data_IF_384654602611
#
_entry.id   IF_384654602611
#
_cell.length_a   1.000
_cell.length_b   1.000
_cell.length_c   1.000
_cell.angle_alpha   90.00
_cell.angle_beta   90.00
_cell.angle_gamma   90.00
#
_symmetry.space_group_name_H-M   'P 1'
#
loop_
_entity.id
_entity.type
_entity.pdbx_description
1 polymer ?
#
# COMPACT_ATOMS: atom_id res chain seq x y z
N UNK A 1 -41.47 -10.15 -0.35
CA UNK A 1 -40.01 -10.42 -1.00
C UNK A 1 -38.73 -9.00 -0.54
N UNK A 2 -38.47 -9.73 0.40
CA UNK A 2 -36.85 -11.15 0.57
C UNK A 2 -35.57 -9.75 0.50
N UNK A 3 -35.11 -9.99 1.26
CA UNK A 3 -34.68 -10.83 2.81
C UNK A 3 -33.87 -9.95 3.82
N UNK A 4 -34.01 -9.97 4.77
CA UNK A 4 -32.87 -9.50 5.85
C UNK A 4 -31.87 -10.61 5.82
N UNK A 5 -30.70 -9.65 5.85
CA UNK A 5 -29.41 -11.08 6.01
C UNK A 5 -28.66 -10.72 7.49
N UNK A 6 -28.97 -11.92 7.81
CA UNK A 6 -28.45 -12.13 9.05
C UNK A 6 -26.78 -11.67 9.55
N UNK A 7 -26.48 -11.04 10.39
CA UNK A 7 -25.08 -10.54 10.97
C UNK A 7 -24.02 -11.98 11.37
N UNK A 8 -23.42 -12.34 10.85
CA UNK A 8 -22.07 -13.29 11.23
C UNK A 8 -21.33 -12.83 11.75
N UNK A 9 -20.58 -13.05 13.01
CA UNK A 9 -19.58 -12.76 13.75
C UNK A 9 -18.35 -13.26 12.80
N UNK A 10 -17.50 -12.44 12.47
CA UNK A 10 -16.06 -13.35 12.61
C UNK A 10 -14.86 -13.12 13.95
N UNK A 11 -14.20 -15.12 14.15
CA UNK A 11 -13.67 -14.66 15.14
C UNK A 11 -12.22 -14.96 14.40
N UNK A 12 -10.94 -14.49 14.70
CA UNK A 12 -9.23 -14.74 14.31
C UNK A 12 -9.36 -15.29 15.94
N UNK A 13 -8.33 -16.47 16.11
CA UNK A 13 -8.04 -17.19 16.84
C UNK A 13 -6.66 -16.70 16.74
N UNK A 14 -5.33 -16.77 17.72
CA UNK A 14 -4.29 -16.70 17.42
C UNK A 14 -3.62 -17.61 18.46
N UNK A 15 -3.29 -18.90 17.61
CA UNK A 15 -2.76 -20.21 17.83
C UNK A 15 -0.78 -20.00 17.72
N UNK A 16 -0.15 -19.86 19.09
CA UNK A 16 1.47 -20.45 18.93
C UNK A 16 1.74 -21.35 17.93
N UNK A 17 3.06 -20.95 17.84
CA UNK A 17 3.85 -22.25 17.23
C UNK A 17 4.00 -23.25 18.09
N UNK A 18 3.94 -24.50 17.12
CA UNK A 18 3.63 -26.32 17.67
C UNK A 18 2.51 -26.48 17.92
N UNK A 19 1.14 -25.76 17.89
CA UNK A 19 -0.10 -26.68 17.67
C UNK A 19 -0.43 -26.66 16.46
N UNK A 20 -1.00 -28.28 16.73
CA UNK A 20 -1.26 -28.93 15.63
C UNK A 20 -2.55 -28.66 14.41
N UNK A 21 -3.32 -29.17 13.21
CA UNK A 21 -4.80 -29.23 12.60
C UNK A 21 -5.09 -29.83 13.78
N UNK A 22 -5.02 -31.22 14.59
CA UNK A 22 -5.52 -31.90 15.46
C UNK A 22 -5.89 -30.88 16.89
N UNK A 23 -4.90 -30.40 17.22
CA UNK A 23 -4.91 -29.85 18.25
C UNK A 23 -6.37 -28.37 18.55
N UNK A 24 -6.07 -27.82 17.37
CA UNK A 24 -7.23 -26.68 16.81
C UNK A 24 -8.60 -27.68 16.93
N UNK A 25 -8.81 -28.49 16.23
CA UNK A 25 -10.22 -29.13 16.00
C UNK A 25 -10.25 -29.66 17.15
N UNK A 26 -10.02 -29.90 18.45
CA UNK A 26 -9.82 -30.05 19.70
C UNK A 26 -10.75 -28.86 20.75
N UNK A 27 -9.79 -27.64 19.95
CA UNK A 27 -9.88 -26.53 20.75
C UNK A 27 -11.37 -26.38 20.41
N UNK A 28 -11.74 -25.90 19.24
CA UNK A 28 -13.21 -26.01 18.29
C UNK A 28 -14.50 -26.37 18.82
N UNK A 29 -14.09 -28.05 19.22
CA UNK A 29 -14.97 -29.36 19.80
C UNK A 29 -15.60 -28.68 21.53
N UNK A 30 -14.14 -28.34 21.92
CA UNK A 30 -14.15 -28.00 23.27
C UNK A 30 -15.42 -26.73 23.39
N UNK A 31 -15.46 -25.74 23.00
CA UNK A 31 -16.08 -24.40 23.30
C UNK A 31 -17.29 -24.40 22.92
N UNK A 32 -18.24 -24.01 23.65
CA UNK A 32 -19.43 -23.82 23.72
C UNK A 32 -20.03 -23.12 22.83
N UNK A 33 -19.31 -21.97 22.62
CA UNK A 33 -19.92 -20.63 21.98
C UNK A 33 -19.92 -20.54 20.30
N UNK A 34 -18.67 -21.48 19.76
CA UNK A 34 -18.85 -21.59 18.41
C UNK A 34 -19.19 -22.06 17.83
N UNK A 35 -20.83 -20.93 17.39
CA UNK A 35 -22.19 -21.72 16.20
C UNK A 35 -21.68 -22.15 14.90
N UNK A 36 -20.79 -21.02 14.51
CA UNK A 36 -20.29 -21.15 13.34
C UNK A 36 -18.63 -20.41 13.11
N UNK A 37 -17.97 -20.73 12.05
CA UNK A 37 -16.60 -20.81 12.03
C UNK A 37 -16.27 -20.79 10.15
N UNK A 38 -16.11 -19.65 9.54
CA UNK A 38 -16.01 -19.83 8.20
C UNK A 38 -14.45 -19.78 7.79
N UNK A 39 -13.45 -18.78 8.50
CA UNK A 39 -12.48 -19.61 7.98
C UNK A 39 -11.07 -19.27 9.19
N UNK A 40 -9.91 -20.23 9.04
CA UNK A 40 -9.02 -20.17 9.99
C UNK A 40 -7.36 -19.76 9.67
N UNK A 41 -7.09 -18.67 10.05
CA UNK A 41 -5.44 -18.50 9.18
C UNK A 41 -4.52 -18.46 10.16
N UNK A 42 -3.44 -19.29 9.36
CA UNK A 42 -1.97 -19.60 10.27
C UNK A 42 -1.23 -18.98 9.20
N UNK A 43 0.21 -18.84 10.34
CA UNK A 43 1.09 -18.11 10.10
C UNK A 43 2.17 -18.57 8.83
N UNK A 44 1.81 -20.04 8.34
CA UNK A 44 2.76 -20.75 7.35
C UNK A 44 1.63 -21.07 6.80
N UNK A 45 0.27 -20.80 6.33
CA UNK A 45 -0.77 -21.14 5.65
C UNK A 45 -2.16 -21.18 5.72
N UNK A 46 -2.97 -21.05 4.33
CA UNK A 46 -4.58 -20.86 5.06
C UNK A 46 -5.55 -22.73 5.07
N UNK A 47 -6.03 -22.92 5.77
CA UNK A 47 -7.34 -23.61 5.67
C UNK A 47 -8.51 -23.56 5.56
N UNK A 48 -9.05 -23.53 4.71
CA UNK A 48 -10.71 -22.91 4.91
C UNK A 48 -11.55 -24.78 5.47
N UNK A 49 -12.29 -24.34 6.51
CA UNK A 49 -12.80 -25.15 7.22
C UNK A 49 -14.52 -24.44 6.98
N UNK A 50 -15.16 -25.15 6.08
CA UNK A 50 -16.47 -24.66 5.17
C UNK A 50 -17.74 -25.63 6.03
N UNK A 51 -18.36 -24.52 7.31
CA UNK A 51 -19.30 -25.68 7.81
C UNK A 51 -20.61 -25.30 7.16
N UNK A 52 -21.18 -25.99 6.16
CA UNK A 52 -22.74 -25.66 5.76
C UNK A 52 -23.26 -26.45 7.04
N UNK A 53 -24.41 -25.69 7.36
CA UNK A 53 -26.00 -25.79 7.82
C UNK A 53 -26.72 -25.59 6.77
N UNK A 54 -26.69 -26.53 5.51
CA UNK A 54 -27.91 -26.40 4.71
C UNK A 54 -29.01 -27.73 5.16
N UNK A 55 -29.77 -27.42 6.08
CA UNK A 55 -31.19 -28.13 6.38
C UNK A 55 -31.66 -27.01 7.51
N UNK A 56 -31.74 -25.99 7.70
CA UNK A 56 -32.50 -25.08 8.76
C UNK A 56 -33.72 -24.94 8.48
N UNK A 57 -34.98 -25.75 7.45
CA UNK A 57 -35.85 -25.62 7.56
C UNK A 57 -36.28 -26.86 7.97
N UNK A 58 -35.74 -27.63 8.56
CA UNK A 58 -36.58 -29.04 8.90
C UNK A 58 -36.67 -29.61 10.53
N UNK A 59 -35.83 -28.43 11.28
CA UNK A 59 -36.00 -28.72 13.07
C UNK A 59 -36.62 -27.84 13.79
N UNK A 60 -37.65 -27.63 13.48
CA UNK A 60 -38.58 -27.39 15.04
C UNK A 60 -39.39 -28.89 15.45
N UNK A 61 -38.82 -29.61 16.01
CA UNK A 61 -39.51 -30.34 17.67
C UNK A 61 -39.46 -28.86 18.68
N UNK A 62 -40.81 -28.41 18.93
CA UNK A 62 -40.43 -27.69 20.26
C UNK A 62 -40.32 -28.83 21.19
N UNK A 63 -39.44 -28.46 22.63
CA UNK A 63 -39.50 -29.45 23.62
C UNK A 63 -40.83 -28.30 24.62
N UNK A 64 -41.42 -28.86 25.35
CA UNK A 64 -42.42 -27.94 26.35
C UNK A 64 -41.52 -27.25 27.24
N UNK A 65 -40.37 -27.01 27.59
CA UNK A 65 -39.27 -26.42 28.30
C UNK A 65 -39.15 -24.97 27.53
N UNK A 66 -39.34 -24.78 25.84
CA UNK A 66 -39.18 -24.01 25.49
C UNK A 66 -37.37 -23.57 25.16
N UNK A 67 -36.73 -24.47 25.41
CA UNK A 67 -35.25 -24.61 24.90
C UNK A 67 -35.09 -25.54 23.78
N UNK A 68 -34.57 -24.76 22.53
CA UNK A 68 -34.04 -25.41 21.80
C UNK A 68 -32.45 -25.97 21.64
N UNK A 69 -32.58 -27.81 21.42
CA UNK A 69 -31.51 -28.21 21.27
C UNK A 69 -31.05 -28.70 20.02
N UNK A 70 -29.97 -28.06 19.53
CA UNK A 70 -29.00 -28.57 18.45
C UNK A 70 -28.67 -29.68 18.15
N UNK A 71 -28.38 -30.85 17.76
CA UNK A 71 -27.60 -32.07 18.02
C UNK A 71 -26.67 -31.84 16.64
N UNK A 72 -25.34 -32.23 17.57
CA UNK A 72 -24.00 -32.28 16.35
C UNK A 72 -23.99 -32.96 15.47
N UNK A 73 -24.27 -32.40 14.33
CA UNK A 73 -23.45 -33.41 12.74
C UNK A 73 -22.04 -33.13 12.35
N UNK A 74 -21.32 -34.11 12.08
CA UNK A 74 -19.90 -34.35 11.62
C UNK A 74 -19.35 -32.97 10.49
N UNK A 75 -18.24 -32.48 10.99
CA UNK A 75 -17.21 -31.42 10.41
C UNK A 75 -16.50 -32.64 9.01
N UNK A 76 -16.56 -32.02 8.17
CA UNK A 76 -15.87 -32.70 7.07
C UNK A 76 -14.47 -31.82 6.52
N UNK A 77 -13.31 -31.85 7.00
CA UNK A 77 -12.37 -31.19 5.99
C UNK A 77 -12.27 -31.27 4.64
N UNK A 78 -12.11 -30.74 3.61
CA UNK A 78 -12.01 -30.23 2.36
C UNK A 78 -10.39 -29.90 1.91
N UNK A 79 -9.65 -31.11 2.23
CA UNK A 79 -8.30 -30.77 1.28
C UNK A 79 -7.18 -29.83 2.00
N UNK A 80 -6.07 -30.46 2.06
CA UNK A 80 -4.73 -29.87 2.61
C UNK A 80 -3.34 -29.89 1.37
N UNK A 81 -3.22 -28.68 1.03
CA UNK A 81 -1.85 -28.50 -0.06
C UNK A 81 -0.70 -28.80 0.81
N UNK A 82 0.16 -29.20 0.61
CA UNK A 82 1.47 -29.05 0.88
C UNK A 82 2.09 -28.14 -0.17
N UNK A 83 2.93 -27.12 0.52
CA UNK A 83 3.74 -26.09 0.70
C UNK A 83 5.25 -26.47 0.54
N UNK A 84 5.95 -26.42 -0.66
CA UNK A 84 7.34 -27.11 -0.43
C UNK A 84 8.41 -25.18 -0.54
N UNK A 85 8.86 -25.59 0.82
CA UNK A 85 9.55 -24.33 1.50
C UNK A 85 10.20 -23.36 0.25
N UNK A 86 11.39 -24.64 -0.17
CA UNK A 86 12.50 -24.28 -1.27
C UNK A 86 12.57 -23.47 -2.47
N UNK A 87 10.55 -23.63 -2.98
CA UNK A 87 10.23 -22.64 -4.07
C UNK A 87 9.27 -21.49 -4.19
N UNK A 88 9.19 -21.34 -2.84
CA UNK A 88 8.41 -20.03 -2.13
C UNK A 88 9.11 -18.58 -2.90
N UNK A 89 8.69 -17.86 -3.73
CA UNK A 89 8.81 -16.37 -4.13
C UNK A 89 7.68 -15.60 -3.79
N UNK A 90 8.06 -14.78 -2.26
CA UNK A 90 6.83 -14.30 -1.72
C UNK A 90 6.41 -13.05 -2.45
N UNK A 91 6.88 -12.71 -3.55
CA UNK A 91 6.75 -11.15 -4.28
C UNK A 91 5.01 -11.88 -5.12
N UNK A 92 4.93 -12.96 -5.50
CA UNK A 92 3.69 -13.58 -6.22
C UNK A 92 2.58 -14.00 -5.51
N UNK A 93 2.58 -14.22 -4.01
CA UNK A 93 1.50 -15.42 -3.18
C UNK A 93 0.73 -13.90 -2.41
N UNK A 94 1.48 -12.63 -2.37
CA UNK A 94 0.39 -11.55 -2.41
C UNK A 94 -0.72 -10.89 -3.10
N UNK A 95 -1.38 -11.23 -4.21
CA UNK A 95 -1.67 -10.87 -5.21
C UNK A 95 -2.92 -11.67 -5.00
N UNK A 96 -3.33 -12.46 -4.20
CA UNK A 96 -4.69 -12.35 -4.01
C UNK A 96 -5.27 -12.58 -2.13
N UNK A 97 -5.31 -11.68 -1.97
CA UNK A 97 -5.93 -10.93 -0.74
C UNK A 97 -7.24 -10.19 -1.34
N UNK A 98 -8.74 -11.18 -1.39
CA UNK A 98 -9.69 -10.53 -1.18
C UNK A 98 -10.23 -10.04 0.43
N UNK A 99 -10.52 -9.38 0.91
CA UNK A 99 -11.39 -9.67 2.04
C UNK A 99 -10.79 -8.51 3.73
N UNK A 100 -10.51 -6.85 3.36
CA UNK A 100 -9.97 -6.47 4.58
C UNK A 100 -10.94 -5.30 5.16
N UNK A 101 -12.01 -5.94 5.57
CA UNK A 101 -13.18 -4.93 6.11
C UNK A 101 -12.69 -4.45 7.25
N UNK A 102 -11.99 -5.17 8.51
CA UNK A 102 -12.15 -4.75 9.62
C UNK A 102 -11.20 -3.91 10.09
N UNK A 103 -9.68 -3.14 9.48
CA UNK A 103 -9.29 -2.49 9.57
C UNK A 103 -9.03 -0.89 9.43
N UNK A 104 -10.59 -1.24 8.16
CA UNK A 104 -10.34 -0.05 7.50
C UNK A 104 -11.58 0.81 8.83
N UNK A 105 -12.37 0.14 9.63
CA UNK A 105 -13.56 0.94 10.78
C UNK A 105 -12.64 2.11 11.59
N UNK A 106 -11.55 1.24 12.43
CA UNK A 106 -11.03 1.58 13.64
C UNK A 106 -9.84 2.52 13.25
N UNK A 107 -9.52 2.92 12.07
CA UNK A 107 -8.90 3.96 11.36
C UNK A 107 -9.34 5.27 11.13
N UNK A 108 -10.52 5.34 10.89
CA UNK A 108 -12.11 6.01 10.32
C UNK A 108 -12.22 7.10 11.52
N UNK A 109 -12.74 6.53 12.74
CA UNK A 109 -13.60 6.86 14.04
C UNK A 109 -12.60 7.93 14.42
N UNK A 110 -11.42 7.87 14.18
CA UNK A 110 -10.31 8.72 14.73
C UNK A 110 -10.27 9.81 14.29
N UNK A 111 -10.13 9.79 12.46
CA UNK A 111 -9.44 11.12 12.12
C UNK A 111 -10.56 12.36 11.65
N UNK A 112 -11.86 11.74 11.90
CA UNK A 112 -13.09 12.21 11.84
C UNK A 112 -12.80 13.46 13.17
N UNK A 113 -12.60 13.10 13.86
CA UNK A 113 -12.52 14.41 15.04
C UNK A 113 -11.32 15.43 14.89
N UNK A 114 -10.29 14.93 14.14
CA UNK A 114 -9.10 16.07 14.01
C UNK A 114 -8.66 17.28 13.29
N UNK A 115 -10.00 16.91 12.15
CA UNK A 115 -9.96 17.45 10.70
C UNK A 115 -11.17 19.00 10.73
N UNK A 116 -11.37 19.06 11.54
CA UNK A 116 -12.42 20.44 11.55
C UNK A 116 -12.14 21.99 11.23
N UNK A 117 -11.01 21.99 11.42
CA UNK A 117 -9.92 23.83 11.48
C UNK A 117 -9.47 23.39 9.97
N UNK A 118 -9.14 22.87 8.69
CA UNK A 118 -8.39 23.10 7.99
C UNK A 118 -9.49 23.30 6.43
N UNK A 119 -10.08 24.51 6.21
CA UNK A 119 -10.54 25.08 4.99
C UNK A 119 -10.89 26.56 4.63
N UNK A 120 -9.35 27.14 4.67
CA UNK A 120 -9.26 27.93 4.39
C UNK A 120 -8.27 28.44 3.28
N UNK A 121 -8.54 28.70 2.38
CA UNK A 121 -7.69 28.71 0.81
C UNK A 121 -7.25 27.64 0.19
N UNK A 122 -8.82 27.28 -1.13
CA UNK A 122 -8.19 25.90 -1.73
C UNK A 122 -8.96 26.44 -3.23
N UNK A 123 -8.07 26.80 -4.10
CA UNK A 123 -8.45 27.01 -5.62
C UNK A 123 -9.36 25.93 -6.08
N UNK A 124 -10.58 26.02 -6.23
CA UNK A 124 -11.20 25.30 -7.09
C UNK A 124 -11.25 25.06 -8.56
N UNK A 125 -10.49 23.87 -8.99
CA UNK A 125 -10.43 23.29 -10.33
C UNK A 125 -11.78 22.89 -10.84
N UNK A 126 -12.66 23.28 -12.20
CA UNK A 126 -13.60 22.43 -12.57
C UNK A 126 -13.13 21.14 -12.89
N UNK A 127 -13.92 20.05 -12.26
CA UNK A 127 -14.14 18.91 -13.03
C UNK A 127 -13.10 17.77 -11.72
N UNK A 128 -12.48 18.48 -10.84
CA UNK A 128 -11.34 18.13 -9.68
C UNK A 128 -12.30 18.46 -8.15
N UNK A 129 -12.33 17.53 -7.36
CA UNK A 129 -12.75 17.46 -6.31
C UNK A 129 -11.58 17.48 -5.46
N UNK A 130 -11.13 18.55 -5.05
CA UNK A 130 -10.43 18.50 -3.33
C UNK A 130 -11.54 18.09 -2.48
N UNK A 131 -11.24 16.77 -2.49
CA UNK A 131 -12.20 15.85 -0.88
C UNK A 131 -11.47 16.32 0.26
N UNK A 132 -11.99 17.09 1.23
CA UNK A 132 -11.28 16.99 2.62
C UNK A 132 -11.23 15.14 3.11
N UNK A 133 -10.51 14.96 3.90
CA UNK A 133 -10.68 13.34 4.36
C UNK A 133 -11.84 13.23 5.22
N UNK A 134 -13.27 14.01 4.82
CA UNK A 134 -14.13 13.71 6.18
C UNK A 134 -15.38 13.40 5.17
N UNK A 135 -15.31 13.07 3.62
CA UNK A 135 -16.49 12.91 3.44
C UNK A 135 -17.35 11.66 3.67
N UNK A 136 -18.90 11.85 3.95
CA UNK A 136 -19.38 10.49 4.64
C UNK A 136 -19.95 9.12 3.55
N UNK A 137 -19.84 9.31 2.47
CA UNK A 137 -19.75 8.51 1.26
C UNK A 137 -18.91 7.35 1.41
N UNK A 138 -19.55 6.15 2.12
CA UNK A 138 -19.05 5.09 2.36
C UNK A 138 -18.31 3.99 0.74
N UNK A 139 -18.55 4.43 -0.13
CA UNK A 139 -18.01 4.01 -1.07
C UNK A 139 -16.57 4.87 -1.76
N UNK A 140 -16.77 5.99 -1.30
CA UNK A 140 -15.87 7.09 -1.48
C UNK A 140 -14.51 6.55 -0.41
N UNK A 141 -15.17 6.41 0.65
CA UNK A 141 -14.40 5.65 1.64
C UNK A 141 -13.95 4.59 1.96
N UNK A 142 -14.34 3.33 1.16
CA UNK A 142 -13.40 2.43 0.73
C UNK A 142 -12.42 2.49 -0.12
N UNK A 143 -13.20 3.06 -1.39
CA UNK A 143 -12.11 3.56 -2.24
C UNK A 143 -10.44 4.56 -1.88
N UNK A 144 -11.04 5.63 -0.93
CA UNK A 144 -9.92 5.51 0.07
C UNK A 144 -9.32 5.34 1.06
N UNK A 145 -9.63 4.04 1.42
CA UNK A 145 -8.87 3.29 2.47
C UNK A 145 -8.45 1.94 1.81
N UNK A 146 -8.59 1.80 -0.08
CA UNK A 146 -8.04 0.91 -0.69
C UNK A 146 -7.01 1.44 -1.33
N UNK A 147 -7.11 2.91 -2.02
CA UNK A 147 -5.95 4.24 -2.24
C UNK A 147 -4.71 4.13 -1.41
N UNK A 148 -5.57 4.27 0.12
CA UNK A 148 -4.63 4.48 1.06
C UNK A 148 -3.63 3.27 1.46
N UNK A 149 -4.69 1.93 2.00
CA UNK A 149 -3.66 0.71 1.97
C UNK A 149 -2.16 0.88 0.78
N UNK A 150 -3.17 1.14 -0.68
CA UNK A 150 -2.08 0.66 -2.12
C UNK A 150 -1.21 1.97 -1.63
N UNK A 151 -1.32 3.28 -1.35
CA UNK A 151 -0.41 4.17 -0.77
C UNK A 151 -0.03 3.90 0.09
N UNK A 152 0.10 3.45 1.27
CA UNK A 152 0.66 2.95 2.74
C UNK A 152 1.74 1.43 1.78
N UNK A 153 0.89 1.01 0.91
CA UNK A 153 2.03 -0.23 0.42
C UNK A 153 3.06 0.42 -0.41
N UNK A 154 2.45 1.21 -1.16
CA UNK A 154 3.43 1.69 -2.41
C UNK A 154 4.39 2.63 -1.70
N UNK A 155 4.38 3.67 -0.88
CA UNK A 155 4.93 4.35 0.36
C UNK A 155 6.15 3.38 1.24
N UNK A 156 5.80 2.02 1.78
CA UNK A 156 6.25 1.43 2.50
C UNK A 156 6.91 0.50 1.21
N UNK A 157 6.28 0.29 0.02
CA UNK A 157 7.25 -0.48 -1.08
C UNK A 157 8.52 0.92 -1.97
N UNK A 158 7.70 2.04 -1.64
CA UNK A 158 8.44 2.72 -2.24
C UNK A 158 9.71 2.83 -1.70
N UNK A 159 10.50 2.55 -0.83
CA UNK A 159 12.13 2.89 -0.13
C UNK A 159 12.13 3.96 -0.48
N UNK A 160 11.29 5.16 -0.85
CA UNK A 160 11.82 6.62 -0.92
C UNK A 160 11.68 7.50 -0.33
N UNK A 161 12.38 8.97 0.01
CA UNK A 161 11.86 10.24 0.49
C UNK A 161 10.97 11.01 0.07
N UNK A 162 9.85 10.34 -0.46
CA UNK A 162 8.59 10.76 -0.72
C UNK A 162 7.57 10.47 0.16
N UNK A 163 6.85 12.08 0.27
CA UNK A 163 5.60 12.84 0.87
C UNK A 163 4.44 12.86 0.15
N UNK A 164 2.97 12.40 0.46
CA UNK A 164 1.70 12.67 -0.13
C UNK A 164 1.15 14.20 0.24
N UNK A 165 1.45 15.03 -0.22
CA UNK A 165 1.15 16.17 0.36
C UNK A 165 -0.51 16.67 0.29
N UNK A 166 -0.81 16.44 -0.97
CA UNK A 166 -2.24 16.52 -1.43
C UNK A 166 -2.72 14.71 -2.34
N UNK A 167 -4.18 14.83 -1.86
CA UNK A 167 -4.99 13.50 -2.70
C UNK A 167 -6.27 14.34 -3.31
N UNK A 168 -6.18 14.56 -4.50
CA UNK A 168 -7.23 15.20 -5.37
C UNK A 168 -8.09 13.86 -5.73
N UNK A 169 -9.52 13.97 -5.79
CA UNK A 169 -10.34 12.74 -6.63
C UNK A 169 -10.42 13.24 -8.12
N UNK A 170 -10.68 12.32 -8.81
CA UNK A 170 -10.91 12.57 -10.14
C UNK A 170 -12.74 12.18 -10.07
N UNK A 171 -13.41 13.07 -10.15
CA UNK A 171 -15.16 12.42 -10.46
C UNK A 171 -15.62 12.80 -11.92
N UNK A 172 -15.24 11.83 -12.77
CA UNK A 172 -15.61 11.84 -14.42
C UNK A 172 -16.49 10.50 -14.70
N UNK A 173 -17.69 10.30 -14.28
CA UNK A 173 -18.70 9.62 -14.59
C UNK A 173 -18.30 9.01 -16.05
N UNK A 174 -18.32 9.70 -17.02
CA UNK A 174 -18.13 9.08 -18.54
C UNK A 174 -16.97 8.65 -18.88
N UNK A 175 -16.21 8.90 -18.09
CA UNK A 175 -14.47 8.44 -18.23
C UNK A 175 -14.73 6.64 -17.16
N UNK A 176 -15.56 6.77 -16.02
CA UNK A 176 -15.64 5.61 -15.40
C UNK A 176 -16.64 4.44 -16.51
N UNK A 177 -17.69 5.26 -16.61
CA UNK A 177 -18.42 4.38 -18.05
C UNK A 177 -17.93 4.11 -18.76
N UNK A 178 -17.23 4.51 -19.69
CA UNK A 178 -16.25 4.10 -20.62
C UNK A 178 -15.03 2.78 -20.47
N UNK A 179 -14.74 3.17 -19.00
CA UNK A 179 -13.35 1.94 -18.35
C UNK A 179 -14.57 0.51 -18.10
N UNK A 180 -15.44 0.78 -17.64
CA UNK A 180 -16.96 -0.47 -17.13
C UNK A 180 -17.26 -0.75 -18.00
N UNK A 181 -17.32 -0.37 -19.16
CA UNK A 181 -17.88 -0.75 -20.76
C UNK A 181 -16.68 -1.76 -21.29
N UNK A 182 -15.79 -1.09 -21.45
CA UNK A 182 -14.61 -1.93 -21.57
C UNK A 182 -14.26 -3.33 -21.30
N UNK A 183 -13.92 -3.12 -19.43
CA UNK A 183 -13.99 -4.95 -18.45
C UNK A 183 -14.94 -5.80 -19.07
N UNK A 184 -16.66 -5.45 -19.12
CA UNK A 184 -17.56 -5.75 -19.49
C UNK A 184 -17.12 -6.29 -21.44
N UNK A 185 -16.80 -5.38 -21.94
CA UNK A 185 -16.70 -6.03 -23.24
C UNK A 185 -15.44 -7.03 -23.50
N UNK A 186 -14.38 -6.80 -22.95
CA UNK A 186 -13.13 -7.85 -22.45
C UNK A 186 -14.07 -9.29 -21.65
N UNK A 187 -14.61 -9.05 -21.25
CA UNK A 187 -15.67 -10.26 -20.34
C UNK A 187 -16.33 -11.21 -21.51
N UNK A 188 -17.24 -10.25 -22.17
CA UNK A 188 -17.79 -10.67 -23.53
C UNK A 188 -17.13 -11.47 -24.53
N UNK A 189 -15.81 -11.29 -25.21
CA UNK A 189 -14.78 -11.27 -25.77
C UNK A 189 -13.98 -12.67 -25.26
N UNK A 190 -14.58 -13.16 -24.24
CA UNK A 190 -13.65 -14.48 -23.24
C UNK A 190 -12.25 -13.72 -22.58
N UNK A 191 -12.36 -12.77 -22.47
CA UNK A 191 -10.95 -12.14 -21.70
C UNK A 191 -11.05 -11.89 -20.02
N UNK A 192 -10.12 -12.32 -19.44
CA UNK A 192 -10.52 -12.04 -18.14
C UNK A 192 -9.40 -10.81 -17.57
N UNK A 193 -10.03 -9.80 -17.27
CA UNK A 193 -9.67 -8.14 -16.91
C UNK A 193 -8.97 -8.10 -16.02
N UNK A 194 -7.77 -8.68 -15.55
CA UNK A 194 -6.65 -8.18 -14.62
C UNK A 194 -6.46 -7.04 -14.31
N UNK A 195 -7.44 -6.56 -13.44
CA UNK A 195 -7.61 -4.87 -12.90
C UNK A 195 -6.79 -4.45 -11.91
N UNK A 196 -5.59 -3.52 -12.16
CA UNK A 196 -4.65 -3.51 -11.04
C UNK A 196 -4.37 -1.90 -10.99
N UNK A 197 -4.05 -1.50 -9.80
CA UNK A 197 -3.88 0.16 -9.07
C UNK A 197 -2.19 0.42 -9.95
N UNK A 198 -2.46 1.37 -10.58
CA UNK A 198 -0.81 1.63 -11.37
C UNK A 198 -1.20 3.19 -11.49
N UNK A 199 0.34 4.22 -11.69
CA UNK A 199 0.76 5.61 -11.53
C UNK A 199 0.77 5.90 -13.01
N UNK A 200 0.35 6.87 -13.77
CA UNK A 200 0.79 7.59 -15.41
C UNK A 200 1.11 8.88 -14.83
N UNK A 201 2.73 8.71 -15.16
CA UNK A 201 3.48 10.15 -14.63
C UNK A 201 3.34 10.94 -16.14
N UNK A 202 2.99 12.14 -16.24
CA UNK A 202 2.13 13.06 -17.36
C UNK A 202 2.91 14.30 -17.39
N UNK A 203 2.53 15.24 -17.74
CA UNK A 203 3.11 16.90 -18.23
C UNK A 203 1.90 17.38 -17.18
N UNK A 204 2.17 18.32 -16.32
CA UNK A 204 1.33 19.07 -15.55
C UNK A 204 -0.12 19.40 -16.33
N UNK A 205 0.44 20.08 -16.79
CA UNK A 205 -0.56 20.85 -17.80
C UNK A 205 -1.78 19.67 -18.56
N UNK A 206 -1.10 18.36 -18.79
CA UNK A 206 -1.87 17.06 -19.41
C UNK A 206 -2.99 16.71 -17.79
N UNK A 207 -3.04 17.25 -17.12
CA UNK A 207 -3.61 16.36 -15.83
C UNK A 207 -4.71 16.44 -16.22
N UNK A 208 -5.61 17.87 -16.25
CA UNK A 208 -6.87 18.30 -16.31
C UNK A 208 -7.52 17.37 -17.53
N UNK A 209 -6.81 17.25 -18.65
CA UNK A 209 -7.37 16.88 -20.07
C UNK A 209 -7.31 15.67 -19.26
N UNK A 210 -6.69 14.82 -18.33
CA UNK A 210 -6.88 13.65 -18.46
C UNK A 210 -8.13 13.14 -17.14
N UNK A 211 -7.79 14.18 -16.31
CA UNK A 211 -9.19 14.09 -15.36
C UNK A 211 -10.64 13.92 -16.43
N UNK A 212 -10.58 14.98 -17.46
CA UNK A 212 -11.92 15.44 -17.83
C UNK A 212 -12.50 14.25 -18.80
N UNK A 213 -11.19 14.20 -19.52
CA UNK A 213 -11.58 13.04 -20.82
C UNK A 213 -11.25 11.54 -20.89
N UNK A 214 -10.25 11.32 -19.39
CA UNK A 214 -9.44 10.39 -19.62
C UNK A 214 -8.62 9.88 -20.48
N UNK A 215 -7.89 8.89 -20.56
CA UNK A 215 -6.91 8.97 -21.59
C UNK A 215 -6.90 8.83 -22.73
N UNK A 216 -6.49 9.64 -23.92
CA UNK A 216 -7.25 9.54 -25.17
C UNK A 216 -6.48 9.22 -26.76
N UNK A 217 -6.45 7.74 -27.41
CA UNK A 217 -5.84 7.40 -28.07
C UNK A 217 -5.59 8.29 -29.74
N UNK A 218 -6.37 9.59 -29.45
CA UNK A 218 -5.72 10.14 -31.10
C UNK A 218 -4.15 11.10 -30.48
N UNK A 219 -4.30 10.72 -28.64
CA UNK A 219 -2.79 11.85 -28.27
C UNK A 219 -1.70 10.90 -27.80
N UNK A 220 -2.23 9.47 -28.51
CA UNK A 220 -0.85 8.24 -28.11
C UNK A 220 0.09 8.82 -28.93
N UNK A 221 1.34 8.61 -28.29
CA UNK A 221 2.97 8.72 -29.27
C UNK A 221 3.16 10.33 -29.63
N UNK A 222 2.82 11.37 -29.11
CA UNK A 222 3.36 12.95 -28.91
C UNK A 222 5.08 13.17 -28.89
N UNK A 223 5.64 12.23 -28.07
CA UNK A 223 7.02 12.03 -27.94
C UNK A 223 7.79 10.85 -28.24
N UNK A 224 7.20 9.69 -27.78
CA UNK A 224 8.07 8.47 -28.27
C UNK A 224 6.43 8.16 -28.96
N UNK A 225 7.90 6.68 -30.06
CA UNK A 225 6.86 5.35 -30.26
C UNK A 225 6.67 4.33 -28.82
N UNK A 226 7.03 4.41 -27.99
CA UNK A 226 6.73 3.88 -26.99
C UNK A 226 8.09 2.42 -27.01
N UNK A 227 8.45 1.72 -26.31
CA UNK A 227 9.60 1.00 -25.83
C UNK A 227 8.97 -0.32 -26.50
N UNK A 228 7.95 -0.63 -25.75
CA UNK A 228 7.18 -1.67 -25.43
C UNK A 228 6.10 -2.22 -26.45
N UNK A 229 5.71 -0.90 -27.01
CA UNK A 229 4.11 -0.97 -27.66
C UNK A 229 3.62 0.18 -27.75
N UNK A 230 2.91 0.67 -29.09
CA UNK A 230 1.89 1.43 -28.73
C UNK A 230 1.04 1.75 -28.10
N UNK A 231 0.79 2.42 -27.51
CA UNK A 231 -0.19 2.69 -26.42
C UNK A 231 0.10 3.62 -24.93
N UNK A 232 -0.62 3.55 -24.23
CA UNK A 232 -1.00 4.26 -22.88
C UNK A 232 -0.06 3.47 -21.84
N UNK A 233 1.07 4.73 -21.08
CA UNK A 233 1.92 4.16 -20.18
C UNK A 233 1.80 3.90 -18.93
N UNK A 234 1.59 2.83 -18.12
CA UNK A 234 1.64 2.83 -16.56
C UNK A 234 2.45 2.37 -15.55
N UNK A 235 2.64 2.54 -14.50
CA UNK A 235 3.06 1.54 -13.16
C UNK A 235 2.96 1.65 -11.97
N UNK A 236 3.52 0.59 -11.41
CA UNK A 236 3.31 0.61 -10.21
C UNK A 236 3.85 0.92 -9.23
N UNK A 237 4.99 1.34 -9.77
CA UNK A 237 6.18 2.04 -8.92
C UNK A 237 5.70 3.48 -9.45
N UNK A 238 5.21 4.58 -8.23
CA UNK A 238 5.04 5.61 -7.78
C UNK A 238 6.11 6.49 -8.56
N UNK A 239 7.43 6.33 -8.32
CA UNK A 239 9.02 6.73 -8.43
C UNK A 239 9.10 6.71 -9.41
N UNK A 240 8.98 5.92 -10.30
CA UNK A 240 9.29 5.68 -11.76
C UNK A 240 8.06 6.57 -12.74
N UNK A 241 7.15 6.52 -12.42
CA UNK A 241 6.26 7.29 -13.08
C UNK A 241 6.19 8.79 -12.39
N UNK A 242 6.52 9.06 -10.87
CA UNK A 242 7.49 10.39 -11.34
C UNK A 242 8.27 11.05 -12.11
N UNK A 243 9.39 10.38 -12.72
CA UNK A 243 10.64 10.50 -13.40
C UNK A 243 9.84 11.10 -15.13
N UNK A 244 8.43 10.72 -15.45
CA UNK A 244 7.78 11.51 -16.29
C UNK A 244 6.53 12.64 -15.79
N UNK A 245 6.70 13.14 -14.69
CA UNK A 245 5.98 14.14 -14.51
C UNK A 245 6.53 15.03 -14.71
N UNK A 246 6.98 15.34 -15.90
CA UNK A 246 7.92 16.51 -16.26
C UNK A 246 7.29 17.78 -15.85
N UNK A 247 7.52 19.13 -15.41
CA UNK A 247 7.70 20.35 -15.41
C UNK A 247 8.59 20.93 -16.24
N UNK A 248 7.88 21.96 -17.10
CA UNK A 248 8.77 22.72 -18.24
C UNK A 248 9.55 23.82 -17.36
N UNK A 249 11.08 23.92 -17.83
CA UNK A 249 11.63 24.81 -17.20
C UNK A 249 11.15 26.56 -16.52
N UNK A 250 10.64 26.66 -15.46
CA UNK A 250 10.57 28.25 -14.82
C UNK A 250 11.83 27.97 -13.80
N UNK A 251 12.64 28.79 -14.42
CA UNK A 251 13.66 28.84 -13.01
C UNK A 251 13.36 29.63 -11.93
N UNK A 252 12.88 28.77 -10.98
CA UNK A 252 12.49 29.21 -9.64
C UNK A 252 13.70 30.17 -8.86
N UNK A 253 14.11 31.13 -8.24
CA UNK A 253 14.74 31.92 -8.10
C UNK A 253 16.26 31.83 -8.87
N UNK A 254 16.02 31.70 -10.58
CA UNK A 254 17.35 32.27 -11.31
C UNK A 254 18.35 30.33 -11.40
N UNK A 255 18.14 29.36 -10.40
CA UNK A 255 19.08 28.45 -10.22
C UNK A 255 17.72 27.11 -11.37
N UNK A 256 18.89 26.44 -12.07
CA UNK A 256 18.26 25.72 -13.21
C UNK A 256 17.60 24.51 -12.15
N UNK A 257 16.44 23.90 -11.98
CA UNK A 257 15.80 22.68 -11.24
C UNK A 257 15.99 21.92 -12.56
N UNK A 258 16.63 20.92 -12.51
CA UNK A 258 16.19 19.97 -13.80
C UNK A 258 15.85 18.93 -12.98
N UNK A 259 14.47 18.58 -13.57
CA UNK A 259 13.91 17.02 -12.92
C UNK A 259 14.79 16.37 -14.03
N UNK A 260 15.84 15.84 -13.41
CA UNK A 260 16.73 15.13 -14.28
C UNK A 260 16.00 13.46 -14.73
N UNK A 261 16.37 13.80 -15.80
CA UNK A 261 15.48 12.25 -16.59
C UNK A 261 16.86 11.49 -16.33
N UNK A 262 17.89 11.17 -15.99
CA UNK A 262 18.76 11.18 -15.63
C UNK A 262 19.25 9.76 -14.90
N UNK A 263 17.89 10.23 -13.35
CA UNK A 263 18.31 8.94 -12.46
C UNK A 263 16.61 8.24 -12.09
N UNK A 264 15.89 7.75 -12.59
CA UNK A 264 14.62 6.89 -12.13
C UNK A 264 14.47 7.03 -9.93
N UNK A 265 15.93 6.15 -9.70
CA UNK A 265 15.89 6.75 -8.12
C UNK A 265 15.65 7.51 -7.30
N UNK A 266 16.04 8.94 -8.37
CA UNK A 266 15.71 10.37 -7.69
C UNK A 266 15.33 11.14 -8.52
N UNK A 267 14.00 11.20 -8.79
CA UNK A 267 12.95 11.73 -10.01
C UNK A 267 12.72 13.06 -9.45
N UNK A 268 12.75 13.20 -8.22
CA UNK A 268 12.50 14.64 -7.94
C UNK A 268 13.56 15.42 -7.29
N UNK A 269 13.83 16.59 -6.96
CA UNK A 269 14.76 17.27 -6.26
C UNK A 269 13.79 17.71 -4.65
N UNK A 270 14.64 17.42 -3.44
CA UNK A 270 13.87 17.48 -2.38
C UNK A 270 13.25 19.44 -2.31
N UNK A 271 11.91 18.85 -1.83
CA UNK A 271 11.01 19.84 -1.58
C UNK A 271 10.02 20.53 -2.91
N UNK A 272 10.80 19.68 -3.79
CA UNK A 272 9.86 19.93 -5.38
C UNK A 272 8.39 19.42 -5.55
N UNK A 273 7.38 19.99 -5.57
CA UNK A 273 6.37 19.07 -5.64
C UNK A 273 5.82 19.02 -7.09
N UNK A 274 5.44 17.60 -7.64
CA UNK A 274 5.06 17.15 -8.47
C UNK A 274 3.31 16.51 -8.47
N UNK A 275 2.93 17.08 -9.53
CA UNK A 275 1.56 15.92 -9.64
C UNK A 275 1.03 14.67 -10.57
N UNK A 276 0.93 14.09 -10.08
CA UNK A 276 1.14 12.06 -10.95
C UNK A 276 -0.40 11.86 -10.76
N UNK A 277 -0.75 11.21 -11.75
CA UNK A 277 -2.11 10.42 -12.06
C UNK A 277 -2.19 9.09 -11.34
N UNK A 278 -2.95 8.63 -10.41
CA UNK A 278 -2.87 7.01 -10.06
C UNK A 278 -4.40 6.55 -10.61
N UNK A 279 -4.57 5.31 -11.09
CA UNK A 279 -5.17 4.92 -12.19
C UNK A 279 -5.18 3.34 -11.54
N UNK A 280 -6.71 3.01 -11.70
CA UNK A 280 -7.13 1.38 -12.30
C UNK A 280 -6.71 1.49 -13.66
N UNK A 281 -6.22 0.05 -14.19
CA UNK A 281 -5.79 -0.50 -15.54
C UNK A 281 -6.32 -2.08 -15.89
N UNK A 282 -6.98 -1.76 -16.95
CA UNK A 282 -7.50 -3.23 -17.28
C UNK A 282 -6.10 -3.71 -18.44
N UNK A 283 -5.84 -4.84 -17.73
CA UNK A 283 -4.72 -5.32 -18.29
C UNK A 283 -5.01 -6.80 -19.55
N UNK A 284 -5.59 -7.32 -18.92
CA UNK A 284 -6.13 -8.75 -20.04
C UNK A 284 -4.96 -9.33 -20.20
N UNK A 285 -4.58 -10.18 -21.06
CA UNK A 285 -3.82 -11.17 -21.26
C UNK A 285 -2.42 -10.23 -21.92
N UNK A 286 -1.56 -10.90 -21.13
CA UNK A 286 0.14 -9.54 -20.71
C UNK A 286 0.92 -10.31 -21.83
N UNK A 287 1.57 -9.62 -22.72
CA UNK A 287 2.61 -9.84 -23.38
C UNK A 287 3.96 -9.46 -22.30
N UNK A 288 5.38 -10.46 -22.08
CA UNK A 288 6.14 -9.63 -21.60
C UNK A 288 7.41 -9.75 -22.78
N UNK A 289 6.97 -7.84 -22.79
CA UNK A 289 8.32 -7.13 -24.38
C UNK A 289 9.61 -7.66 -23.92
N UNK A 290 10.18 -8.46 -24.52
CA UNK A 290 11.58 -9.20 -23.73
C UNK A 290 12.78 -8.51 -25.15
N UNK A 291 12.05 -7.93 -26.26
CA UNK A 291 12.49 -7.03 -26.56
C UNK A 291 11.87 -5.70 -26.99
N UNK A 292 13.21 -4.59 -27.41
CA UNK A 292 12.76 -3.08 -27.80
C UNK A 292 12.21 -3.30 -29.06
N UNK A 293 10.97 -3.35 -29.40
CA UNK A 293 10.21 -3.34 -30.60
C UNK A 293 10.15 -2.02 -30.46
N UNK A 294 9.96 -0.61 -30.76
CA UNK A 294 9.67 0.63 -30.81
C UNK A 294 8.26 1.03 -31.75
N UNK A 295 6.73 1.37 -30.76
CA UNK A 295 5.89 1.33 -31.84
C UNK A 295 5.60 0.17 -31.98
N UNK A 296 5.76 -1.23 -31.92
CA UNK A 296 4.87 -2.34 -31.87
C UNK A 296 3.54 -2.16 -31.58
N UNK A 297 2.57 -2.75 -32.46
CA UNK A 297 1.43 -2.96 -32.49
C UNK A 297 0.95 -3.69 -30.95
N UNK A 298 0.23 -3.73 -30.22
CA UNK A 298 -0.02 -4.99 -29.30
C UNK A 298 -1.07 -5.63 -30.03
N UNK A 299 -1.06 -6.72 -30.20
CA UNK A 299 -1.72 -7.67 -30.97
C UNK A 299 -1.87 -8.71 -30.16
N UNK A 300 -3.39 -9.59 -30.63
CA UNK A 300 -3.71 -10.66 -30.36
C UNK A 300 -2.92 -11.79 -30.44
N UNK A 301 -2.90 -12.94 -28.85
CA UNK A 301 -3.96 -12.99 -28.14
C UNK A 301 -3.85 -11.74 -27.13
N UNK A 302 -3.02 -11.03 -27.07
CA UNK A 302 -2.69 -9.91 -26.30
C UNK A 302 -3.18 -8.68 -25.85
N UNK A 303 -3.66 -8.23 -24.42
CA UNK A 303 -4.11 -7.15 -24.78
C UNK A 303 -3.41 -5.66 -23.73
N UNK A 304 -1.99 -6.44 -23.81
CA UNK A 304 -1.32 -5.25 -22.91
C UNK A 304 0.35 -6.01 -22.76
N UNK A 305 1.26 -5.25 -22.67
CA UNK A 305 2.34 -5.84 -23.03
C UNK A 305 3.19 -5.07 -21.53
N UNK A 306 3.84 -5.75 -20.87
CA UNK A 306 4.79 -4.92 -19.95
C UNK A 306 6.50 -5.72 -19.97
N UNK A 307 6.97 -4.79 -19.66
CA UNK A 307 8.38 -4.61 -19.39
C UNK A 307 9.27 -4.60 -17.52
N UNK A 308 10.05 -4.75 -17.74
CA UNK A 308 10.84 -4.83 -16.47
C UNK A 308 11.76 -4.18 -16.87
N UNK A 309 11.94 -2.91 -16.02
CA UNK A 309 13.31 -1.81 -16.23
C UNK A 309 14.49 -1.71 -15.51
N UNK A 310 15.53 -1.15 -15.42
CA UNK A 310 16.52 -1.11 -14.41
C UNK A 310 16.04 0.65 -13.89
N UNK A 311 17.53 0.89 -13.21
CA UNK A 311 17.34 2.09 -12.36
C UNK A 311 17.66 3.25 -13.58
N UNK A 312 18.09 2.83 -14.56
CA UNK A 312 18.05 4.08 -15.95
C UNK A 312 16.98 3.99 -16.70
N UNK A 313 15.77 3.26 -16.49
CA UNK A 313 15.06 2.94 -17.21
C UNK A 313 14.48 2.37 -18.39
N UNK A 314 15.90 1.79 -19.05
CA UNK A 314 16.18 0.95 -20.11
C UNK A 314 15.09 -0.46 -19.47
N UNK A 315 14.92 -1.28 -20.65
CA UNK A 315 14.03 -2.80 -20.35
C UNK A 315 15.22 -3.72 -19.82
N UNK A 316 14.89 -4.48 -18.95
CA UNK A 316 15.50 -5.65 -19.03
C UNK A 316 15.23 -7.06 -19.77
N UNK A 317 16.84 -7.31 -20.54
CA UNK A 317 16.56 -8.50 -20.88
C UNK A 317 16.06 -9.76 -19.75
N UNK A 318 15.59 -10.89 -20.47
CA UNK A 318 14.73 -12.35 -19.45
C UNK A 318 16.12 -12.97 -19.05
N UNK A 319 17.42 -12.84 -19.05
CA UNK A 319 18.78 -13.17 -18.61
C UNK A 319 19.69 -11.98 -18.11
N UNK A 320 18.47 -11.06 -17.93
CA UNK A 320 19.47 -9.98 -17.09
C UNK A 320 19.82 -10.24 -15.67
N UNK A 321 20.93 -10.51 -15.04
CA UNK A 321 21.22 -10.22 -13.95
C UNK A 321 21.31 -9.10 -13.03
N UNK A 322 20.97 -7.75 -13.52
CA UNK A 322 20.52 -6.51 -13.42
C UNK A 322 19.60 -6.20 -11.93
N UNK A 323 19.11 -5.41 -11.26
CA UNK A 323 18.72 -5.62 -10.49
C UNK A 323 17.38 -4.71 -11.10
N UNK A 324 16.14 -5.62 -11.30
CA UNK A 324 14.47 -4.82 -11.47
C UNK A 324 14.53 -3.48 -10.35
N UNK A 325 14.49 -2.65 -10.84
CA UNK A 325 13.79 -1.11 -10.64
C UNK A 325 12.40 -1.04 -10.44
N UNK A 326 11.92 -1.06 -12.09
CA UNK A 326 10.22 -1.46 -11.42
C UNK A 326 9.44 -2.18 -12.95
N UNK A 327 8.53 -2.44 -12.55
CA UNK A 327 7.56 -2.40 -13.76
C UNK A 327 6.75 -1.82 -15.06
N UNK A 328 6.63 -1.83 -15.77
CA UNK A 328 6.07 -0.86 -16.81
C UNK A 328 4.64 -1.86 -17.27
N UNK A 329 3.90 -1.05 -17.64
CA UNK A 329 2.83 -1.82 -18.49
C UNK A 329 2.31 -0.76 -19.59
N UNK A 330 1.59 -1.18 -20.90
CA UNK A 330 1.86 -0.33 -21.60
C UNK A 330 0.17 -1.33 -22.34
N UNK A 331 -0.59 -0.24 -22.29
CA UNK A 331 -2.41 -1.06 -23.25
C UNK A 331 -2.59 0.10 -24.05
N UNK A 332 -3.29 -0.66 -25.24
CA UNK A 332 -3.64 -0.06 -26.36
C UNK A 332 -4.13 1.09 -26.23
N UNK A 333 -5.33 1.06 -25.36
CA UNK A 333 -6.66 1.62 -25.51
C UNK A 333 -6.76 2.56 -24.07
N UNK A 334 -7.34 3.79 -24.25
CA UNK A 334 -7.25 4.26 -22.83
C UNK A 334 -8.44 4.15 -22.16
N UNK A 335 -8.96 3.90 -23.13
CA UNK A 335 -10.57 3.15 -21.93
C UNK A 335 -10.13 2.37 -21.41
N UNK A 336 -9.10 1.51 -21.07
CA UNK A 336 -8.52 0.31 -20.25
C UNK A 336 -8.15 1.08 -18.85
N UNK A 337 -7.83 2.36 -18.86
CA UNK A 337 -7.10 2.86 -17.97
C UNK A 337 -8.14 4.08 -17.79
N UNK A 338 -8.74 3.76 -15.98
CA UNK A 338 -9.45 4.68 -15.08
C UNK A 338 -8.85 5.76 -14.64
N UNK A 339 -8.43 7.05 -14.59
CA UNK A 339 -8.01 8.36 -13.76
C UNK A 339 -9.20 8.51 -12.81
N UNK A 340 -8.23 7.90 -11.46
CA UNK A 340 -9.28 8.15 -9.84
C UNK A 340 -8.37 9.23 -9.35
N UNK A 341 -7.22 9.16 -9.30
CA UNK A 341 -6.88 9.85 -8.39
C UNK A 341 -5.67 11.18 -9.20
N UNK A 342 -5.57 12.17 -8.55
CA UNK A 342 -3.98 12.98 -8.16
C UNK A 342 -3.40 13.31 -7.33
N UNK A 343 -1.86 12.81 -7.27
CA UNK A 343 -1.38 12.85 -6.03
C UNK A 343 -0.22 13.89 -6.01
N UNK A 344 -0.37 15.31 -5.39
CA UNK A 344 0.67 16.05 -4.81
C UNK A 344 1.77 15.17 -4.39
N UNK A 345 2.57 15.13 -4.95
CA UNK A 345 3.96 13.95 -3.90
C UNK A 345 4.98 15.02 -4.05
N UNK A 346 6.21 15.14 -2.88
CA UNK A 346 7.15 15.68 -2.74
C UNK A 346 8.13 14.83 -2.44
N UNK A 347 9.62 15.06 -2.48
CA UNK A 347 10.56 14.54 -2.18
C UNK A 347 11.11 15.28 -0.63
N UNK A 348 11.36 14.73 0.62
CA UNK A 348 12.04 15.28 1.52
C UNK A 348 13.20 14.87 1.85
N UNK A 349 14.03 15.29 2.52
CA UNK A 349 15.61 14.77 2.94
C UNK A 349 15.46 14.54 4.60
N UNK A 350 14.17 14.71 5.13
CA UNK A 350 14.19 14.29 6.79
C UNK A 350 13.50 13.16 6.60
N UNK A 351 13.92 12.15 7.73
CA UNK A 351 13.05 10.78 7.32
C UNK A 351 13.16 10.02 8.72
N UNK A 352 11.82 10.12 9.89
CA UNK A 352 11.90 9.30 11.08
C UNK A 352 11.41 7.80 10.72
N UNK A 353 12.47 7.02 10.85
CA UNK A 353 12.14 5.12 10.84
C UNK A 353 11.23 4.73 12.26
N UNK A 354 10.46 4.75 12.24
CA UNK A 354 9.65 4.28 13.42
C UNK A 354 9.21 2.78 13.34
N UNK A 355 9.86 1.59 13.95
CA UNK A 355 9.69 0.26 14.59
C UNK A 355 9.03 0.11 15.77
N UNK A 356 7.69 -0.41 16.16
CA UNK A 356 7.06 -1.12 17.28
C UNK A 356 6.29 -1.87 16.94
N UNK A 357 6.01 -3.22 17.63
CA UNK A 357 5.07 -4.04 17.25
C UNK A 357 3.46 -3.83 16.87
N UNK A 358 2.84 -2.97 17.76
CA UNK A 358 2.08 -2.10 18.12
C UNK A 358 2.07 -0.73 17.18
N UNK A 359 2.72 -0.62 16.00
CA UNK A 359 2.97 0.53 15.24
C UNK A 359 1.44 0.95 14.44
N UNK A 360 0.88 -0.08 14.47
CA UNK A 360 -0.33 0.51 13.79
C UNK A 360 -1.60 0.60 14.73
N UNK A 361 -1.21 0.58 15.89
CA UNK A 361 -2.45 0.53 16.91
C UNK A 361 -2.61 1.96 17.20
N UNK A 362 -4.06 2.56 17.28
CA UNK A 362 -4.36 3.66 17.55
C UNK A 362 -3.38 4.84 18.35
N UNK A 363 -2.89 4.51 19.17
CA UNK A 363 -2.30 5.25 20.10
C UNK A 363 -0.37 5.78 19.06
N UNK A 364 -0.36 4.82 18.83
CA UNK A 364 1.29 5.03 17.77
C UNK A 364 0.78 5.55 16.68
N UNK A 365 -0.42 5.35 16.11
CA UNK A 365 -0.55 6.13 14.36
C UNK A 365 -0.85 7.44 14.72
N UNK A 366 -1.60 7.43 15.75
CA UNK A 366 -1.87 9.53 16.32
C UNK A 366 -0.80 10.37 15.91
N UNK A 367 0.45 9.29 16.83
CA UNK A 367 1.88 10.21 16.75
C UNK A 367 2.29 10.21 15.59
N UNK A 368 2.14 9.50 14.86
CA UNK A 368 2.64 9.07 13.49
C UNK A 368 1.75 10.64 12.14
N UNK A 369 0.55 10.78 12.60
CA UNK A 369 -0.06 11.63 12.14
C UNK A 369 0.39 13.10 12.48
N UNK A 370 0.53 12.88 13.43
CA UNK A 370 0.99 14.24 14.70
C UNK A 370 2.06 14.54 14.24
N UNK A 371 3.00 13.80 14.10
CA UNK A 371 4.52 14.21 13.88
C UNK A 371 4.65 14.57 12.51
N UNK A 372 3.74 13.87 11.30
CA UNK A 372 3.93 14.46 9.76
C UNK A 372 3.06 16.05 9.73
N UNK A 373 1.84 16.15 10.49
CA UNK A 373 1.15 17.14 10.99
C UNK A 373 2.06 18.23 11.13
N UNK A 374 2.93 18.13 12.70
CA UNK A 374 3.48 19.63 12.01
C UNK A 374 4.82 19.41 12.55
N UNK A 375 5.26 18.58 11.64
CA UNK A 375 6.25 18.70 10.53
C UNK A 375 6.38 18.18 8.62
N UNK A 376 5.47 18.81 8.35
CA UNK A 376 5.41 18.42 6.41
C UNK A 376 6.67 18.29 5.95
N UNK A 377 7.65 18.76 6.34
CA UNK A 377 9.48 18.53 5.65
C UNK A 377 10.06 16.81 6.29
N UNK A 378 9.24 16.04 6.77
CA UNK A 378 9.54 14.68 7.69
C UNK A 378 8.38 13.79 6.95
N UNK A 379 8.90 12.88 6.60
CA UNK A 379 8.52 11.65 6.40
C UNK A 379 8.47 10.53 7.53
N UNK A 380 7.38 10.12 8.10
CA UNK A 380 7.32 8.99 8.63
C UNK A 380 7.14 7.93 8.58
N UNK A 381 8.27 6.94 8.46
CA UNK A 381 8.31 5.17 8.12
C UNK A 381 8.14 4.41 8.93
N UNK A 382 6.70 4.09 9.49
CA UNK A 382 6.10 2.88 10.58
C UNK A 382 6.42 1.49 9.38
N UNK A 383 7.06 0.71 10.66
CA UNK A 383 7.81 -0.35 10.22
C UNK A 383 7.20 -1.45 11.69
N UNK A 384 6.86 -2.55 10.78
CA UNK A 384 7.03 -3.54 12.01
C UNK A 384 8.75 -4.05 12.10
N UNK A 385 8.46 -5.44 12.92
CA UNK A 385 9.88 -5.71 13.56
C UNK A 385 10.78 -6.45 12.26
N UNK A 386 12.21 -5.93 11.96
CA UNK A 386 12.98 -6.63 10.86
C UNK A 386 12.99 -5.94 9.96
N UNK A 387 11.96 -4.59 9.69
CA UNK A 387 12.26 -4.46 8.03
C UNK A 387 13.14 -2.85 8.24
N UNK A 388 13.28 -2.65 8.78
CA UNK A 388 14.14 -1.51 9.83
C UNK A 388 15.92 -1.53 8.86
N UNK A 389 16.23 -2.75 9.25
CA UNK A 389 17.18 -3.60 9.07
C UNK A 389 17.53 -3.44 7.65
N UNK A 390 17.06 -3.89 6.83
CA UNK A 390 16.43 -4.11 5.51
C UNK A 390 16.57 -2.63 4.65
N UNK A 391 15.71 -1.67 5.30
CA UNK A 391 15.59 -0.23 5.05
C UNK A 391 17.24 0.50 4.75
N UNK A 392 17.60 0.58 5.69
CA UNK A 392 19.23 1.03 6.29
C UNK A 392 20.15 0.29 5.26
N UNK A 393 20.11 -0.73 5.27
CA UNK A 393 21.11 -1.55 4.30
C UNK A 393 21.06 -1.49 2.88
N UNK A 394 19.65 -1.18 2.18
CA UNK A 394 19.56 -0.86 1.22
C UNK A 394 19.21 -0.07 0.47
N UNK A 395 18.23 1.38 1.22
CA UNK A 395 17.53 2.68 1.02
C UNK A 395 18.15 3.54 1.50
N UNK A 396 18.81 3.90 2.37
CA UNK A 396 19.72 4.23 2.74
C UNK A 396 20.51 5.70 1.80
N UNK A 397 19.77 6.65 1.49
CA UNK A 397 20.66 8.09 0.98
C UNK A 397 21.50 8.93 1.82
N UNK A 398 22.35 9.26 1.42
CA UNK A 398 23.30 9.79 1.86
C UNK A 398 22.98 11.59 2.48
N UNK A 399 22.20 12.13 1.26
CA UNK A 399 21.42 13.01 1.41
C UNK A 399 20.33 13.50 2.13
N UNK A 400 19.86 12.56 3.25
CA UNK A 400 18.80 12.23 3.83
C UNK A 400 19.40 11.77 5.38
N UNK A 401 18.61 13.19 5.71
CA UNK A 401 18.96 12.76 7.45
C UNK A 401 17.97 11.92 7.64
N UNK A 402 18.43 10.88 9.04
CA UNK A 402 17.51 9.67 9.47
C UNK A 402 17.37 10.29 11.16
N UNK A 403 16.30 9.76 11.82
CA UNK A 403 16.02 9.62 13.31
C UNK A 403 15.27 8.16 13.03
N UNK A 404 16.13 7.57 14.19
CA UNK A 404 15.43 6.18 14.48
C UNK A 404 14.25 6.08 16.10
N UNK A 405 13.09 5.82 16.49
CA UNK A 405 12.08 5.75 16.95
C UNK A 405 12.02 4.62 16.85
N UNK A 406 12.45 3.51 18.32
CA UNK A 406 11.69 2.02 18.60
C UNK A 406 11.20 2.00 19.70
N UNK A 407 10.22 0.78 20.31
CA UNK A 407 9.72 1.29 21.88
C UNK A 407 10.56 0.35 22.82
N UNK A 408 11.83 -0.40 22.50
CA UNK A 408 12.43 -1.01 23.58
C UNK A 408 12.31 -2.28 24.05
N UNK A 409 10.77 -2.55 23.50
CA UNK A 409 10.62 -4.12 23.88
C UNK A 409 10.76 -5.04 24.95
N UNK A 410 9.51 -5.54 25.17
CA UNK A 410 9.80 -7.10 25.92
C UNK A 410 9.99 -8.03 24.22
N UNK A 411 11.59 -7.87 24.32
CA UNK A 411 12.33 -8.66 23.26
C UNK A 411 13.19 -8.18 21.82
N UNK A 412 12.46 -6.95 21.81
CA UNK A 412 12.34 -6.45 19.67
C UNK A 412 13.72 -5.16 19.74
N UNK A 413 13.75 -3.81 20.47
CA UNK A 413 14.25 -2.91 20.47
C UNK A 413 15.53 -3.20 20.90
N UNK A 414 16.24 -3.94 21.95
CA UNK A 414 17.46 -3.86 22.01
C UNK A 414 18.57 -5.31 21.07
N UNK A 415 17.85 -6.26 20.74
CA UNK A 415 17.97 -6.60 19.51
C UNK A 415 18.15 -5.88 18.28
N UNK A 416 16.91 -5.40 17.93
CA UNK A 416 17.08 -4.49 16.83
C UNK A 416 18.02 -3.76 16.18
N UNK A 417 18.69 -2.96 18.04
CA UNK A 417 20.09 -1.93 18.15
C UNK A 417 20.87 -3.17 17.38
N UNK A 418 21.29 -4.38 18.39
CA UNK A 418 22.28 -5.22 18.44
C UNK A 418 22.49 -5.78 16.85
N UNK A 419 21.40 -5.30 16.56
CA UNK A 419 21.58 -5.57 14.39
C UNK A 419 21.98 -4.60 13.75
N UNK A 420 21.30 -3.52 14.49
CA UNK A 420 21.99 -2.00 13.22
C UNK A 420 22.77 -1.26 13.64
N UNK A 421 23.29 -1.40 15.32
CA UNK A 421 24.16 -0.24 16.23
C UNK A 421 25.16 0.38 14.68
N UNK A 422 25.95 -0.54 14.12
CA UNK A 422 27.13 -0.75 13.05
C UNK A 422 26.25 0.16 12.23
N UNK A 423 25.42 0.17 11.49
CA UNK A 423 24.77 1.39 10.47
C UNK A 423 24.17 2.48 11.38
N UNK A 424 23.96 2.62 12.31
CA UNK A 424 23.60 3.78 13.15
C UNK A 424 24.79 4.59 13.53
N UNK A 425 25.75 3.95 13.67
CA UNK A 425 26.97 4.74 14.26
C UNK A 425 27.57 4.77 12.63
N UNK A 426 28.08 4.60 12.04
CA UNK A 426 28.19 5.04 10.36
C UNK A 426 27.81 6.20 9.79
N UNK A 427 26.77 6.06 9.95
CA UNK A 427 25.43 7.01 9.41
C UNK A 427 25.15 8.23 10.48
N UNK A 428 25.99 7.79 11.92
CA UNK A 428 25.39 8.89 12.65
C UNK A 428 23.88 9.38 12.98
N UNK A 429 23.37 7.79 12.73
CA UNK A 429 21.41 8.16 12.71
C UNK A 429 21.38 8.17 14.60
N UNK A 430 20.91 9.26 15.14
CA UNK A 430 20.60 9.04 16.47
C UNK A 430 18.80 8.45 16.63
N UNK A 431 19.01 7.60 17.82
CA UNK A 431 18.04 6.65 18.17
C UNK A 431 17.11 7.26 19.10
N UNK A 432 15.77 7.39 19.47
CA UNK A 432 14.93 7.25 20.35
C UNK A 432 14.10 6.04 21.47
N UNK A 433 14.34 5.88 22.14
CA UNK A 433 13.81 4.82 22.78
C UNK A 433 12.26 5.01 23.36
N UNK A 434 11.16 5.15 22.49
CA UNK A 434 9.78 5.41 23.29
C UNK A 434 9.05 4.33 23.41
N UNK A 435 9.27 4.01 24.96
CA UNK A 435 8.77 3.13 25.83
C UNK A 435 8.08 3.61 27.08
N UNK A 436 6.70 2.95 27.57
CA UNK A 436 6.62 3.06 28.78
C UNK A 436 7.47 2.64 30.64
N UNK A 437 8.25 1.48 29.74
CA UNK A 437 9.10 1.08 31.35
C UNK A 437 10.75 1.10 30.81
N UNK A 438 10.45 2.78 31.29
CA UNK A 438 11.87 3.91 31.03
C UNK A 438 13.26 3.53 31.54
N UNK A 439 13.02 2.96 32.89
CA UNK A 439 14.13 2.75 33.88
C UNK A 439 15.00 0.88 33.13
N UNK A 440 13.92 0.21 32.63
CA UNK A 440 14.69 -1.03 32.11
C UNK A 440 15.21 -0.93 31.14
N UNK A 441 14.77 -0.13 30.17
CA UNK A 441 15.37 0.19 28.93
C UNK A 441 16.76 1.35 28.63
N UNK A 442 16.70 1.62 29.74
CA UNK A 442 17.83 2.58 29.99
C UNK A 442 18.52 2.12 30.38
N UNK A 443 18.84 0.47 31.13
CA UNK A 443 20.08 0.35 31.27
C UNK A 443 20.57 -0.68 30.50
N UNK A 444 20.09 -1.26 29.33
CA UNK A 444 20.18 -1.50 28.16
C UNK A 444 21.33 -0.45 27.00
N UNK A 445 20.10 0.54 26.90
CA UNK A 445 20.14 1.36 26.06
C UNK A 445 21.86 2.56 26.50
N UNK A 446 22.04 2.38 27.43
CA UNK A 446 23.63 3.14 27.64
C UNK A 446 24.50 2.49 26.69
N UNK A 447 24.47 1.28 26.13
CA UNK A 447 25.49 0.53 25.89
C UNK A 447 25.50 1.22 24.20
N UNK A 448 24.31 1.93 24.04
CA UNK A 448 24.56 2.50 22.65
C UNK A 448 24.85 3.93 22.44
N UNK A 449 25.84 4.36 21.73
CA UNK A 449 25.95 5.85 22.26
C UNK A 449 25.09 6.55 20.83
N UNK A 450 24.27 5.94 20.36
CA UNK A 450 23.51 6.75 19.00
C UNK A 450 22.11 6.77 19.82
N UNK A 451 21.53 6.33 20.93
CA UNK A 451 20.29 6.38 21.71
C UNK A 451 20.61 7.67 22.51
N UNK A 452 19.95 8.76 22.07
CA UNK A 452 19.80 10.08 22.39
C UNK A 452 18.85 10.04 23.78
N UNK A 453 17.79 8.79 24.17
CA UNK A 453 17.28 9.69 25.23
C UNK A 453 16.13 8.02 25.02
N UNK A 454 16.09 7.57 26.86
CA UNK A 454 14.66 6.86 26.86
C UNK A 454 13.60 7.47 27.14
N UNK A 455 12.19 7.56 26.99
CA UNK A 455 11.16 7.77 27.31
C UNK A 455 9.93 7.49 26.84
N UNK A 456 9.04 7.94 28.00
CA UNK A 456 7.77 7.58 27.89
C UNK A 456 6.52 8.89 27.08
N UNK A 457 7.55 10.14 27.37
CA UNK A 457 7.36 10.93 27.01
C UNK A 457 6.52 11.71 25.58
N UNK A 458 5.71 12.10 25.34
CA UNK A 458 5.29 12.16 24.26
C UNK A 458 5.65 13.72 23.78
N UNK A 459 6.09 14.25 24.18
CA UNK A 459 6.84 15.25 24.56
C UNK A 459 8.27 15.43 23.93
N UNK A 460 8.69 14.26 24.71
CA UNK A 460 10.05 14.26 23.89
C UNK A 460 10.27 13.64 22.86
N UNK A 461 9.24 12.71 22.08
CA UNK A 461 8.97 12.50 20.92
C UNK A 461 8.97 13.12 20.26
N UNK A 462 8.15 13.74 20.44
CA UNK A 462 7.66 15.39 19.50
C UNK A 462 9.19 16.17 19.34
N UNK A 463 9.78 16.46 20.03
CA UNK A 463 10.98 16.82 20.18
C UNK A 463 12.21 16.64 19.60
N UNK A 464 12.20 14.92 19.78
CA UNK A 464 12.89 14.51 18.71
C UNK A 464 12.39 13.66 17.34
N UNK A 465 11.50 14.58 16.94
CA UNK A 465 11.10 14.59 15.70
C UNK A 465 11.54 15.57 14.82
N UNK A 466 11.94 16.59 16.07
CA UNK A 466 11.95 18.12 15.25
C UNK A 466 13.63 18.24 14.78
N UNK A 467 13.74 17.91 13.31
CA UNK A 467 15.28 18.13 13.17
C UNK A 467 16.08 19.69 12.70
N UNK A 468 16.05 20.17 14.36
CA UNK A 468 16.53 21.16 14.90
C UNK A 468 17.61 21.68 13.85
#
# INVERSE_FOLDING_TARGET
FFFAAAMEKLYMINVPAGVTSHDVEQILRTSEELTTVQAVFFYQGIVSITCSTDEADQLQEASEDGRIRIKKKRVQVSKTLPVDVNTFDPMLSMIQLRDAETPMRFAYEQVKDTHSEITKDIETVPGITTLPVADENLSVQRLWAMAWNELDLAMLRSRYDLTIDEIAVIEAPKVRQRFVGRVEKMKADGIDPLITFSYHGTQEKSINGIADNGLMDDRMGGTDAGWYGRGHYTTPSLPYALAYCYTPRKAIHGKKIESRRINYMDALDVGIRVRVVACFVALGKQYHAKDVRPGSEIRAPYNSHFAYVDDEGKPLKEDSRLPQHATEFVVPRGDQIYPRFVFTVRRVNKMVLWQDPNIFGAENASYAVRIQHENPDIRVYLSLPGSICRYLGMCRKETTQYRLVSNGGQGDGQELLSQIHHLLEEAKIPALIFCRNVDAHKKWASDYSQVKNVSASVADLMAFCQFK
#
